data_IF_991575014229
#
_entry.id   IF_991575014229
#
_cell.length_a   1.000
_cell.length_b   1.000
_cell.length_c   1.000
_cell.angle_alpha   90.00
_cell.angle_beta   90.00
_cell.angle_gamma   90.00
#
_symmetry.space_group_name_H-M   'P 1'
#
loop_
_entity.id
_entity.type
_entity.pdbx_description
1 polymer ?
#
# COMPACT_ATOMS: atom_id res chain seq x y z
N UNK A 1 3.18 -5.64 -31.97
CA UNK A 1 3.14 -6.53 -31.77
C UNK A 1 4.29 -6.72 -30.88
N UNK A 2 4.63 -6.77 -29.55
CA UNK A 2 6.18 -6.83 -29.12
C UNK A 2 6.31 -8.11 -28.60
N UNK A 3 7.29 -9.09 -29.45
CA UNK A 3 7.79 -10.32 -28.83
C UNK A 3 7.89 -10.44 -27.36
N UNK A 4 6.76 -11.30 -26.77
CA UNK A 4 7.04 -11.33 -24.87
C UNK A 4 8.82 -11.36 -24.74
N UNK A 5 9.29 -10.77 -23.89
CA UNK A 5 10.76 -11.24 -23.47
C UNK A 5 11.02 -12.56 -23.03
N UNK A 6 11.67 -13.10 -22.85
CA UNK A 6 11.49 -14.85 -22.89
C UNK A 6 12.58 -14.58 -21.32
N UNK A 7 12.05 -15.42 -20.72
CA UNK A 7 13.36 -15.85 -19.29
C UNK A 7 14.39 -15.46 -19.10
N UNK A 8 14.62 -16.36 -20.22
CA UNK A 8 16.68 -16.14 -20.40
C UNK A 8 16.75 -14.53 -21.13
N UNK A 9 16.07 -13.80 -21.45
CA UNK A 9 16.44 -12.82 -21.79
C UNK A 9 16.58 -11.82 -20.86
N UNK A 10 15.52 -11.60 -19.97
CA UNK A 10 15.46 -10.75 -18.83
C UNK A 10 16.49 -11.28 -17.74
N UNK A 11 16.61 -12.05 -17.67
CA UNK A 11 17.95 -13.26 -17.10
C UNK A 11 19.68 -12.36 -17.70
N UNK A 12 20.07 -12.73 -18.72
CA UNK A 12 20.79 -11.80 -19.15
C UNK A 12 20.90 -10.64 -19.26
N UNK A 13 20.27 -9.39 -19.66
CA UNK A 13 19.85 -8.60 -18.70
C UNK A 13 20.43 -7.60 -17.80
N UNK A 14 19.97 -8.38 -16.42
CA UNK A 14 19.93 -8.30 -15.21
C UNK A 14 21.80 -9.30 -14.65
N UNK A 15 21.76 -10.11 -15.44
CA UNK A 15 23.54 -10.73 -15.25
C UNK A 15 24.05 -9.36 -16.01
N UNK A 16 24.11 -8.97 -17.17
CA UNK A 16 24.73 -8.14 -17.42
C UNK A 16 25.45 -6.66 -16.88
N UNK A 17 23.87 -6.11 -16.09
CA UNK A 17 24.20 -4.92 -15.68
C UNK A 17 24.46 -5.51 -13.54
N UNK A 18 24.16 -6.62 -13.57
CA UNK A 18 25.37 -7.19 -12.23
C UNK A 18 26.58 -7.17 -12.45
N UNK A 19 27.05 -7.50 -13.56
CA UNK A 19 28.99 -7.60 -14.08
C UNK A 19 29.29 -6.68 -14.38
N UNK A 20 28.60 -5.28 -14.91
CA UNK A 20 29.18 -4.27 -14.54
C UNK A 20 28.97 -3.18 -13.59
N UNK A 21 27.86 -3.31 -12.53
CA UNK A 21 28.39 -2.78 -11.50
C UNK A 21 29.42 -3.72 -10.30
N UNK A 22 29.23 -5.15 -10.42
CA UNK A 22 29.82 -5.72 -9.32
C UNK A 22 30.59 -6.67 -9.89
N UNK A 23 31.23 -6.77 -11.33
CA UNK A 23 32.23 -7.79 -11.68
C UNK A 23 31.69 -8.91 -11.56
N UNK A 24 30.30 -9.51 -10.83
CA UNK A 24 29.85 -10.94 -10.97
C UNK A 24 28.47 -10.92 -11.54
N UNK A 25 27.50 -12.13 -12.23
CA UNK A 25 26.50 -12.10 -12.20
C UNK A 25 25.67 -11.51 -10.86
N UNK A 26 24.02 -11.91 -11.31
CA UNK A 26 23.12 -11.75 -10.20
C UNK A 26 23.72 -13.22 -9.45
N UNK A 27 22.90 -13.64 -8.43
CA UNK A 27 23.22 -14.80 -7.39
C UNK A 27 21.69 -15.83 -8.30
N UNK A 28 21.43 -16.72 -8.18
CA UNK A 28 19.92 -17.70 -8.61
C UNK A 28 18.98 -17.10 -7.90
N UNK A 29 19.29 -16.89 -6.39
CA UNK A 29 17.75 -16.40 -5.69
C UNK A 29 17.43 -14.82 -6.19
N UNK A 30 18.21 -14.18 -6.25
CA UNK A 30 17.89 -12.84 -7.47
C UNK A 30 17.65 -12.83 -8.89
N UNK A 31 18.32 -13.41 -9.56
CA UNK A 31 17.51 -13.71 -10.81
C UNK A 31 16.46 -14.52 -10.79
N UNK A 32 15.91 -15.52 -9.95
CA UNK A 32 14.95 -16.11 -10.07
C UNK A 32 13.68 -14.95 -9.79
N UNK A 33 13.96 -14.29 -8.49
CA UNK A 33 13.18 -13.26 -7.86
C UNK A 33 12.97 -12.27 -8.90
N UNK A 34 13.87 -11.63 -9.64
CA UNK A 34 13.28 -10.79 -10.70
C UNK A 34 12.73 -10.98 -12.12
N UNK A 35 12.92 -11.82 -12.25
CA UNK A 35 12.44 -12.49 -13.40
C UNK A 35 11.05 -13.00 -13.47
N UNK A 36 10.75 -13.34 -12.31
CA UNK A 36 9.37 -14.03 -12.21
C UNK A 36 8.39 -12.76 -12.13
N UNK A 37 9.42 -11.97 -11.05
CA UNK A 37 8.54 -10.57 -10.73
C UNK A 37 8.12 -9.38 -12.52
N UNK A 38 9.14 -9.43 -13.10
CA UNK A 38 9.16 -8.83 -14.06
C UNK A 38 7.59 -9.52 -15.14
N UNK A 39 7.89 -10.95 -15.20
CA UNK A 39 6.90 -12.16 -16.02
C UNK A 39 5.26 -11.60 -15.89
N UNK A 40 5.34 -11.95 -14.15
CA UNK A 40 4.11 -11.59 -13.74
C UNK A 40 3.57 -10.33 -13.78
N UNK A 41 4.49 -9.34 -13.89
CA UNK A 41 4.33 -7.80 -13.36
C UNK A 41 3.89 -7.37 -12.14
N UNK A 42 4.57 -8.38 -10.83
CA UNK A 42 4.63 -7.98 -9.89
C UNK A 42 5.50 -7.07 -9.12
N UNK A 43 4.95 -5.73 -9.06
CA UNK A 43 5.63 -4.53 -8.48
C UNK A 43 5.81 -4.55 -7.10
N UNK A 44 5.65 -5.57 -6.01
CA UNK A 44 5.61 -5.81 -4.99
C UNK A 44 7.22 -6.47 -4.55
N UNK A 45 6.99 -7.41 -5.55
CA UNK A 45 8.37 -8.14 -5.25
C UNK A 45 9.68 -7.00 -5.38
N UNK A 46 9.22 -6.66 -6.52
CA UNK A 46 10.16 -5.50 -7.06
C UNK A 46 10.86 -4.12 -5.98
N UNK A 47 9.79 -4.13 -4.87
CA UNK A 47 10.29 -3.12 -4.06
C UNK A 47 11.32 -2.83 -3.59
N UNK A 48 12.21 -4.02 -3.30
CA UNK A 48 13.35 -3.83 -2.97
C UNK A 48 14.57 -3.23 -3.96
N UNK A 49 14.27 -2.97 -5.29
CA UNK A 49 15.28 -1.88 -6.48
C UNK A 49 15.06 -0.78 -6.00
N UNK A 50 13.51 -0.22 -5.43
CA UNK A 50 13.47 1.28 -4.83
C UNK A 50 14.77 1.55 -3.56
N UNK A 51 15.30 0.57 -3.39
CA UNK A 51 16.34 1.09 -2.47
C UNK A 51 17.52 1.50 -3.46
N UNK A 52 18.36 2.99 -2.71
CA UNK A 52 19.48 3.79 -3.38
C UNK A 52 20.89 2.50 -3.84
N UNK A 53 20.97 1.23 -2.99
CA UNK A 53 22.14 0.64 -3.35
C UNK A 53 21.86 -0.60 -4.36
N UNK A 54 20.75 -0.73 -4.95
CA UNK A 54 20.16 -1.57 -6.09
C UNK A 54 20.53 -1.53 -7.64
N UNK A 55 21.63 -0.60 -7.74
CA UNK A 55 21.80 0.54 -8.90
C UNK A 55 21.57 -0.72 -10.19
N UNK A 56 22.25 -1.73 -10.22
CA UNK A 56 22.07 -2.96 -10.85
C UNK A 56 20.77 -3.14 -11.64
N UNK A 57 20.12 -3.49 -10.03
CA UNK A 57 18.41 -3.55 -10.38
C UNK A 57 17.83 -2.45 -11.26
N UNK A 58 17.76 -1.32 -10.88
CA UNK A 58 17.08 -0.70 -11.66
C UNK A 58 17.46 -0.08 -13.08
N UNK A 59 18.89 -0.38 -13.74
CA UNK A 59 19.65 -0.42 -14.83
C UNK A 59 18.32 -1.39 -15.56
N UNK A 60 19.18 -2.56 -15.16
CA UNK A 60 17.89 -3.64 -15.70
C UNK A 60 16.45 -3.31 -15.58
N UNK A 61 15.86 -3.46 -15.08
CA UNK A 61 14.47 -2.71 -15.03
C UNK A 61 13.92 -2.14 -15.84
N UNK A 62 14.57 -0.93 -16.00
CA UNK A 62 14.77 0.05 -17.39
C UNK A 62 14.90 -0.46 -18.18
N UNK A 63 15.91 -1.47 -18.56
CA UNK A 63 15.85 -1.85 -20.33
C UNK A 63 15.47 -3.07 -20.97
N UNK A 64 14.75 -3.41 -19.62
CA UNK A 64 13.32 -4.89 -19.63
C UNK A 64 12.20 -4.11 -20.41
N UNK A 65 12.12 -3.11 -19.81
CA UNK A 65 10.28 -2.47 -18.88
C UNK A 65 10.17 -1.39 -19.81
N UNK A 66 11.60 -0.61 -20.28
CA UNK A 66 11.83 0.54 -21.18
C UNK A 66 11.02 1.98 -20.30
N UNK A 67 10.51 1.69 -18.77
CA UNK A 67 10.33 2.13 -17.78
C UNK A 67 11.33 3.27 -17.30
N UNK A 68 11.39 4.71 -17.24
CA UNK A 68 12.88 5.41 -16.78
C UNK A 68 12.23 5.98 -15.15
N UNK A 69 13.48 5.27 -14.52
CA UNK A 69 13.36 5.22 -12.78
C UNK A 69 13.64 6.85 -12.35
N UNK A 70 13.44 7.56 -11.97
CA UNK A 70 13.84 8.41 -11.31
C UNK A 70 14.95 8.30 -9.95
N UNK A 71 15.70 9.28 -9.81
CA UNK A 71 16.90 8.91 -8.56
C UNK A 71 16.41 9.11 -7.26
N UNK A 72 15.18 9.54 -7.04
CA UNK A 72 14.78 9.25 -5.53
C UNK A 72 14.02 8.82 -5.07
N UNK A 73 14.33 8.00 -4.58
CA UNK A 73 13.60 6.63 -3.64
C UNK A 73 11.67 6.43 -3.73
N UNK A 74 11.44 7.78 -3.00
CA UNK A 74 10.08 7.60 -3.51
C UNK A 74 9.52 7.67 -4.73
N UNK A 75 10.33 8.14 -5.41
CA UNK A 75 9.57 8.32 -7.10
C UNK A 75 9.96 7.15 -7.67
N UNK A 76 10.78 6.21 -7.25
CA UNK A 76 11.46 5.28 -8.13
C UNK A 76 10.72 4.27 -8.09
N UNK A 77 9.98 4.20 -6.86
CA UNK A 77 8.57 3.10 -6.02
C UNK A 77 7.31 3.48 -6.47
N UNK A 78 6.78 4.54 -6.84
CA UNK A 78 5.67 4.79 -7.51
C UNK A 78 6.00 4.78 -8.86
N UNK A 79 7.08 4.83 -9.84
CA UNK A 79 7.05 4.40 -10.94
C UNK A 79 6.99 2.80 -11.37
N UNK A 80 7.70 1.90 -10.33
CA UNK A 80 7.64 0.65 -10.41
C UNK A 80 5.69 0.00 -10.02
N UNK A 81 5.40 0.78 -9.21
CA UNK A 81 3.68 0.73 -9.01
C UNK A 81 3.09 1.04 -10.11
N UNK A 82 3.17 1.70 -10.41
CA UNK A 82 2.64 2.12 -11.70
C UNK A 82 2.71 1.27 -12.70
N UNK A 83 3.92 0.96 -13.39
CA UNK A 83 4.07 -0.29 -14.26
C UNK A 83 3.46 -1.25 -13.90
N UNK A 84 3.58 -1.66 -12.50
CA UNK A 84 2.79 -2.84 -11.96
C UNK A 84 1.27 -2.89 -12.03
N UNK A 85 0.49 -1.68 -12.07
CA UNK A 85 -0.71 -1.51 -12.15
C UNK A 85 -1.11 -1.03 -10.85
N UNK A 86 -0.12 -1.28 -9.82
CA UNK A 86 -0.48 -0.79 -8.23
C UNK A 86 -0.67 1.20 -8.45
N UNK A 87 -2.28 0.86 -7.60
CA UNK A 87 -2.77 2.63 -7.36
C UNK A 87 -2.41 2.95 -6.20
N UNK A 88 -2.34 4.73 -6.22
CA UNK A 88 -2.12 5.01 -4.78
C UNK A 88 -2.49 4.54 -3.70
N UNK A 89 -3.80 4.50 -3.55
CA UNK A 89 -5.03 3.73 -2.67
C UNK A 89 -4.51 2.39 -2.46
N UNK A 90 -4.56 1.33 -3.44
CA UNK A 90 -3.98 0.30 -3.01
C UNK A 90 -2.88 -0.16 -2.17
N UNK A 91 -1.79 0.79 -2.43
CA UNK A 91 -0.74 0.91 -2.21
C UNK A 91 -0.70 1.36 -0.33
N UNK A 92 -1.58 2.58 -0.21
CA UNK A 92 -2.18 3.29 0.95
C UNK A 92 -2.72 2.27 2.04
N UNK A 93 -3.27 1.23 1.33
CA UNK A 93 -3.87 0.33 1.81
C UNK A 93 -3.26 -1.11 2.25
N UNK A 94 -2.02 -1.27 1.34
CA UNK A 94 -0.98 -2.23 1.66
C UNK A 94 0.14 -1.83 3.06
N UNK A 95 -0.03 -0.64 2.78
CA UNK A 95 0.87 0.13 4.15
C UNK A 95 0.35 0.03 5.37
N UNK A 96 -0.88 0.31 5.34
CA UNK A 96 -1.39 0.70 6.55
C UNK A 96 -1.69 -1.36 7.46
N UNK A 97 -2.21 -2.39 6.10
CA UNK A 97 -2.07 -3.27 6.76
C UNK A 97 -0.83 -3.95 7.36
N UNK A 98 0.33 -3.57 6.65
CA UNK A 98 1.64 -4.27 6.83
C UNK A 98 2.09 -3.38 8.42
N UNK A 99 1.45 -2.00 8.66
CA UNK A 99 1.61 -1.54 10.03
C UNK A 99 1.24 -1.91 11.15
N UNK A 100 -0.31 -2.43 10.63
CA UNK A 100 -1.20 -2.99 11.79
C UNK A 100 -1.02 -4.38 12.26
N UNK A 101 -0.15 -5.02 10.93
CA UNK A 101 0.16 -6.53 11.13
C UNK A 101 1.56 -6.44 12.31
N UNK A 102 2.26 -5.24 12.26
CA UNK A 102 3.60 -5.06 13.03
C UNK A 102 3.22 -4.58 14.28
N UNK A 103 1.69 -4.00 14.38
CA UNK A 103 1.84 -3.83 15.51
C UNK A 103 1.01 -4.87 16.33
N UNK A 104 0.02 -5.98 16.06
CA UNK A 104 -0.75 -6.85 16.66
C UNK A 104 0.70 -7.97 16.84
N UNK A 105 1.98 -7.95 15.77
CA UNK A 105 2.86 -9.10 15.92
C UNK A 105 3.92 -8.73 17.47
N UNK A 106 4.03 -7.15 17.87
CA UNK A 106 4.81 -6.34 18.88
C UNK A 106 3.51 -6.53 20.38
N UNK A 107 2.30 -6.69 20.47
CA UNK A 107 1.55 -7.26 20.95
C UNK A 107 1.54 -8.89 21.25
N UNK A 108 1.43 -9.82 20.26
CA UNK A 108 1.81 -10.94 21.10
C UNK A 108 2.78 -11.09 21.71
N UNK A 109 1.68 -11.85 23.20
CA UNK A 109 2.70 -12.16 23.99
C UNK A 109 2.67 -11.37 25.19
N UNK A 110 2.31 -10.02 25.06
CA UNK A 110 2.10 -8.84 26.48
C UNK A 110 0.25 -9.08 26.50
N UNK A 111 -0.25 -9.65 25.80
CA UNK A 111 -2.06 -9.39 25.55
C UNK A 111 -2.56 -10.33 25.24
N UNK A 112 -3.71 -11.04 25.39
CA UNK A 112 -4.70 -11.18 24.08
C UNK A 112 -5.01 -10.72 23.18
N UNK A 113 -4.57 -10.86 22.44
CA UNK A 113 -4.60 -10.15 21.07
C UNK A 113 -5.95 -10.26 20.24
N UNK A 114 -6.18 -11.13 20.24
CA UNK A 114 -7.81 -11.64 19.57
C UNK A 114 -8.76 -11.07 20.72
N UNK A 115 -8.99 -11.38 21.76
CA UNK A 115 -9.74 -10.45 23.12
C UNK A 115 -9.95 -9.14 22.84
N UNK A 116 -8.45 -8.40 22.89
CA UNK A 116 -8.35 -7.14 22.55
C UNK A 116 -8.83 -6.57 21.30
N UNK A 117 -8.56 -7.14 20.23
CA UNK A 117 -8.77 -6.56 18.75
C UNK A 117 -10.72 -6.94 19.00
N UNK A 118 -11.10 -7.22 19.48
CA UNK A 118 -12.71 -7.86 19.77
C UNK A 118 -13.20 -6.75 20.35
N UNK A 119 -12.56 -6.01 21.49
CA UNK A 119 -12.81 -4.96 22.28
C UNK A 119 -12.15 -2.93 22.02
N UNK A 120 -11.16 -3.75 20.99
CA UNK A 120 -11.09 -2.42 19.97
C UNK A 120 -12.02 -2.20 18.86
N UNK A 121 -12.45 -2.63 18.03
CA UNK A 121 -13.44 -2.97 17.21
C UNK A 121 -14.60 -2.36 17.78
N UNK A 122 -15.55 -2.96 18.78
CA UNK A 122 -16.18 -2.81 19.49
C UNK A 122 -16.43 -1.40 19.70
N UNK A 123 -15.45 -0.80 19.96
CA UNK A 123 -15.07 0.85 20.00
C UNK A 123 -14.66 1.69 18.69
N UNK A 124 -14.47 0.92 17.86
CA UNK A 124 -14.52 1.77 16.47
C UNK A 124 -15.62 1.92 15.83
N UNK A 125 -16.32 0.89 15.63
CA UNK A 125 -17.60 0.59 15.75
C UNK A 125 -18.75 1.01 15.92
N UNK A 126 -18.63 1.83 17.33
CA UNK A 126 -19.19 2.86 18.06
C UNK A 126 -18.96 4.55 17.49
N UNK A 127 -17.63 4.34 16.64
CA UNK A 127 -18.00 5.46 15.90
C UNK A 127 -16.42 6.14 15.67
N UNK A 128 -15.98 5.89 17.15
CA UNK A 128 -14.35 6.04 17.89
C UNK A 128 -13.53 5.96 16.44
N UNK A 129 -12.71 7.21 16.13
CA UNK A 129 -12.36 7.37 14.78
C UNK A 129 -10.77 8.17 15.13
N UNK A 130 -10.57 8.59 16.40
CA UNK A 130 -8.95 9.38 16.40
C UNK A 130 -8.58 9.79 17.63
N UNK A 131 -7.11 9.55 17.47
CA UNK A 131 -6.80 9.46 18.84
C UNK A 131 -6.05 10.89 19.66
N UNK A 132 -7.20 11.87 20.20
CA UNK A 132 -6.78 12.79 21.02
C UNK A 132 -5.22 12.87 22.03
N UNK A 133 -4.70 13.99 22.05
CA UNK A 133 -3.84 13.87 23.33
C UNK A 133 -4.63 15.36 23.76
N UNK A 134 -4.57 14.73 25.02
CA UNK A 134 -5.39 16.58 26.01
C UNK A 134 -5.38 15.68 27.44
N UNK A 135 -5.00 17.16 28.29
CA UNK A 135 -5.20 17.24 29.65
C UNK A 135 -4.24 16.09 30.15
N UNK A 136 -2.74 15.76 29.64
CA UNK A 136 -1.96 14.72 29.96
C UNK A 136 -2.48 13.30 29.36
N UNK A 137 -3.64 13.23 28.84
CA UNK A 137 -3.93 11.61 28.40
C UNK A 137 -4.29 11.58 27.00
N UNK A 138 -4.37 10.14 26.84
CA UNK A 138 -4.74 9.79 25.24
C UNK A 138 -6.19 9.68 25.46
N UNK A 139 -6.69 9.99 24.53
CA UNK A 139 -8.37 9.65 24.06
C UNK A 139 -8.80 9.27 22.69
N UNK A 140 -9.87 8.20 22.92
CA UNK A 140 -10.25 8.02 21.76
C UNK A 140 -11.34 8.68 21.31
N UNK A 141 -11.60 9.75 20.40
CA UNK A 141 -12.85 10.47 20.40
C UNK A 141 -13.37 10.36 18.93
N UNK A 142 -15.19 10.15 19.06
CA UNK A 142 -15.71 9.94 17.97
C UNK A 142 -15.88 11.25 17.69
N UNK A 143 -17.10 11.72 16.27
CA UNK A 143 -17.43 12.87 15.45
C UNK A 143 -18.26 13.35 16.58
N UNK A 144 -19.22 12.66 17.24
CA UNK A 144 -19.84 13.72 18.83
C UNK A 144 -18.88 14.39 19.34
N UNK A 145 -17.43 14.21 19.60
CA UNK A 145 -16.83 15.16 20.57
C UNK A 145 -16.42 14.01 22.22
N UNK A 146 -17.38 13.01 21.80
CA UNK A 146 -17.13 12.00 22.92
C UNK A 146 -16.10 11.30 23.33
N UNK A 147 -15.10 11.41 24.08
CA UNK A 147 -13.89 10.75 24.64
C UNK A 147 -13.85 9.55 25.43
N UNK A 148 -13.32 8.52 24.87
CA UNK A 148 -13.05 7.14 25.55
C UNK A 148 -11.43 7.36 26.11
N UNK A 149 -11.09 7.38 27.45
CA UNK A 149 -9.78 7.77 28.09
C UNK A 149 -8.72 5.82 27.83
N UNK A 150 -7.62 6.35 26.83
CA UNK A 150 -6.89 5.45 27.02
C UNK A 150 -5.56 5.29 27.75
N UNK A 151 -5.30 6.43 28.70
CA UNK A 151 -4.33 6.17 29.69
C UNK A 151 -4.57 5.74 30.87
N UNK A 152 -5.54 4.70 31.22
CA UNK A 152 -6.18 4.08 32.32
C UNK A 152 -5.20 2.95 32.89
N UNK A 153 -4.79 3.36 34.21
CA UNK A 153 -3.42 2.20 34.23
C UNK A 153 -4.14 0.98 34.83
N UNK A 154 -3.65 0.02 34.60
CA UNK A 154 -4.07 -1.45 34.46
C UNK A 154 -4.90 -2.37 33.73
N UNK A 155 -5.31 -0.93 32.73
CA UNK A 155 -5.77 -1.72 31.38
C UNK A 155 -4.90 -1.68 30.13
N UNK A 156 -5.50 -2.57 29.48
CA UNK A 156 -4.47 -2.36 28.10
C UNK A 156 -4.26 -1.63 26.88
N UNK A 157 -4.98 -0.35 27.01
CA UNK A 157 -5.20 0.39 26.30
C UNK A 157 -4.12 1.66 26.06
N UNK A 158 -3.38 2.24 27.10
CA UNK A 158 -1.82 2.64 27.04
C UNK A 158 -1.01 1.81 26.00
N UNK A 159 -1.04 0.52 25.73
CA UNK A 159 -0.17 -0.13 24.83
C UNK A 159 -0.91 -0.45 23.61
N UNK A 160 -2.23 -0.91 23.60
CA UNK A 160 -3.12 -0.76 22.56
C UNK A 160 -3.55 0.77 21.73
N UNK A 161 -2.76 1.86 22.04
CA UNK A 161 -3.06 3.01 21.44
C UNK A 161 -2.32 3.09 19.91
N UNK A 162 -1.05 2.42 19.34
CA UNK A 162 -0.44 2.36 18.35
C UNK A 162 -1.43 1.46 17.58
N UNK A 163 -1.72 0.65 18.43
CA UNK A 163 -2.64 -0.48 17.68
C UNK A 163 -4.05 0.19 16.92
N UNK A 164 -4.67 1.00 18.01
CA UNK A 164 -5.81 1.68 17.47
C UNK A 164 -5.28 2.48 16.19
N UNK A 165 -4.45 3.57 16.45
CA UNK A 165 -3.69 4.32 15.40
C UNK A 165 -3.72 2.98 14.20
N UNK A 166 -3.42 2.07 13.87
CA UNK A 166 -3.20 1.35 12.76
C UNK A 166 -4.28 1.22 12.45
N UNK A 167 -5.16 0.61 13.54
CA UNK A 167 -6.64 -0.21 12.92
C UNK A 167 -7.64 1.12 12.33
N UNK A 168 -7.46 2.29 12.40
CA UNK A 168 -8.05 3.41 12.06
C UNK A 168 -7.70 3.58 11.00
N UNK A 169 -6.56 3.84 10.69
CA UNK A 169 -5.50 3.84 9.41
C UNK A 169 -6.06 3.20 8.17
N UNK A 170 -5.48 2.11 8.50
CA UNK A 170 -6.33 0.75 7.66
C UNK A 170 -7.73 0.59 6.65
N UNK A 171 -8.15 1.49 8.49
CA UNK A 171 -10.07 1.58 8.09
C UNK A 171 -10.05 2.57 7.08
N UNK A 172 -9.63 3.44 7.42
CA UNK A 172 -9.56 4.77 6.24
C UNK A 172 -8.73 4.44 5.03
N UNK A 173 -8.11 3.96 4.82
CA UNK A 173 -7.07 3.36 3.52
C UNK A 173 -8.24 2.05 2.67
N UNK A 174 -8.59 1.75 3.32
CA UNK A 174 -9.71 0.37 3.16
C UNK A 174 -10.78 1.40 2.51
N UNK A 175 -11.56 1.99 3.27
CA UNK A 175 -13.04 3.27 2.98
C UNK A 175 -12.54 3.96 1.31
N UNK A 176 -11.22 4.87 1.51
CA UNK A 176 -10.91 5.56 0.31
C UNK A 176 -10.72 4.28 -0.93
N UNK A 177 -10.42 3.37 -0.91
CA UNK A 177 -10.35 2.18 -1.88
C UNK A 177 -11.45 1.91 -1.98
N UNK A 178 -12.31 1.17 -1.84
CA UNK A 178 -13.57 1.19 -2.01
C UNK A 178 -14.60 1.95 -2.53
N UNK A 179 -14.30 3.57 -1.95
CA UNK A 179 -14.85 4.50 -2.95
C UNK A 179 -14.30 4.64 -3.88
N UNK A 180 -13.45 4.62 -4.37
CA UNK A 180 -12.44 5.15 -5.75
C UNK A 180 -13.14 3.69 -6.84
N UNK A 181 -13.43 2.63 -6.13
CA UNK A 181 -13.64 1.60 -6.55
C UNK A 181 -15.27 1.00 -7.10
N UNK A 182 -16.03 1.88 -6.45
CA UNK A 182 -17.27 1.96 -6.59
C UNK A 182 -18.01 2.33 -8.37
N UNK A 183 -18.82 1.85 -8.63
CA UNK A 183 -19.10 2.38 -9.87
C UNK A 183 -19.43 3.72 -10.00
N UNK A 184 -19.11 5.02 -10.30
CA UNK A 184 -20.09 6.08 -10.71
C UNK A 184 -21.33 5.70 -10.94
N UNK A 185 -22.15 6.29 -9.97
CA UNK A 185 -23.63 5.64 -10.20
C UNK A 185 -23.94 6.66 -12.12
N UNK A 186 -24.11 6.30 -12.89
CA UNK A 186 -24.56 6.62 -14.01
C UNK A 186 -25.88 6.98 -13.88
N UNK A 187 -25.60 8.17 -13.78
CA UNK A 187 -26.69 9.12 -13.85
C UNK A 187 -27.02 9.20 -15.39
N UNK A 188 -28.09 8.67 -15.31
CA UNK A 188 -29.32 8.83 -16.57
C UNK A 188 -28.81 9.92 -17.42
N UNK A 189 -28.41 10.28 -18.52
CA UNK A 189 -28.20 11.30 -19.21
C UNK A 189 -29.27 11.08 -20.30
N UNK A 190 -30.42 10.52 -19.84
CA UNK A 190 -31.49 10.28 -20.77
C UNK A 190 -32.43 11.36 -20.80
N UNK A 191 -31.82 12.22 -20.94
CA UNK A 191 -33.03 13.69 -21.02
C UNK A 191 -32.28 14.90 -21.58
N UNK A 192 -32.19 15.10 -23.26
CA UNK A 192 -31.99 15.70 -23.80
C UNK A 192 -31.54 15.49 -24.79
N UNK A 193 -32.21 15.17 -25.52
CA UNK A 193 -33.48 14.90 -27.07
C UNK A 193 -34.60 14.90 -27.39
N UNK A 194 -35.36 16.07 -26.76
CA UNK A 194 -36.79 16.23 -27.04
C UNK A 194 -37.20 17.73 -27.21
N UNK A 195 -37.52 17.59 -28.51
CA UNK A 195 -37.96 18.75 -29.37
C UNK A 195 -37.20 19.74 -29.93
N UNK A 196 -36.55 19.44 -31.19
CA UNK A 196 -36.51 20.24 -32.28
C UNK A 196 -37.60 20.78 -33.03
N UNK A 197 -38.72 21.59 -32.53
CA UNK A 197 -39.37 21.88 -32.96
C UNK A 197 -39.31 22.81 -34.29
N UNK A 198 -39.26 22.07 -35.58
CA UNK A 198 -39.11 22.56 -36.93
C UNK A 198 -40.22 22.94 -37.29
N UNK A 199 -40.59 24.22 -37.85
CA UNK A 199 -41.68 24.92 -38.03
C UNK A 199 -41.05 25.62 -39.66
N UNK A 200 -41.60 25.44 -40.77
CA UNK A 200 -41.58 25.84 -41.92
C UNK A 200 -43.47 26.92 -41.52
#
# INVERSE_FOLDING_TARGET
MRKGLSTAAIAQVLDECFQQEYGRPANDRMRDKFVNAILTRDAVALEFISNGLNEASKRAFCRVTGIALPPQQGLTWKAIRAWGGISDEQERLRVATDRLEAQMERLQGKMDVEQSMAALNGLLDQGYNRVVHSDRKYLLVNEEGRGYNLSQRGSLLPQARNLLEAMIEEREARAALTANTAPAATGDHTELCAAADFRM
#
